data_IF_919280997157
#
_entry.id   IF_919280997157
#
_cell.length_a   1.000
_cell.length_b   1.000
_cell.length_c   1.000
_cell.angle_alpha   90.00
_cell.angle_beta   90.00
_cell.angle_gamma   90.00
#
_symmetry.space_group_name_H-M   'P 1'
#
loop_
_entity.id
_entity.type
_entity.pdbx_description
1 polymer ?
#
# COMPACT_ATOMS: atom_id res chain seq x y z
N UNK A 1 -3.08 10.26 13.06
CA UNK A 1 -3.15 9.30 11.81
C UNK A 1 -2.60 8.28 12.16
N UNK A 2 -2.72 7.32 12.24
CA UNK A 2 -2.09 6.00 12.51
C UNK A 2 -1.32 5.55 11.47
N UNK A 3 -0.03 5.12 11.07
CA UNK A 3 0.91 4.76 10.39
C UNK A 3 0.54 3.09 10.54
N UNK A 4 0.66 2.08 9.12
CA UNK A 4 0.95 0.82 9.05
C UNK A 4 2.11 -0.20 8.61
N UNK A 5 2.69 -0.47 9.43
CA UNK A 5 4.07 -1.20 8.70
C UNK A 5 3.52 -2.32 8.10
N UNK A 6 3.88 -2.63 6.81
CA UNK A 6 3.37 -3.66 5.84
C UNK A 6 4.56 -4.38 5.02
N UNK A 7 4.78 -5.99 5.27
CA UNK A 7 5.61 -6.59 4.04
C UNK A 7 4.44 -7.27 3.08
N UNK A 8 4.41 -6.40 1.85
CA UNK A 8 3.69 -6.97 0.31
C UNK A 8 4.63 -8.01 0.29
N UNK A 9 3.88 -9.43 0.07
CA UNK A 9 4.44 -10.27 -0.35
C UNK A 9 3.63 -10.78 -1.58
N UNK A 10 2.41 -10.11 -2.11
CA UNK A 10 1.93 -9.99 -3.26
C UNK A 10 1.40 -8.82 -3.60
N UNK A 11 2.27 -8.34 -4.60
CA UNK A 11 2.19 -6.73 -5.38
C UNK A 11 0.72 -6.67 -5.61
N UNK A 12 0.45 -7.80 -6.91
CA UNK A 12 -0.95 -7.88 -7.99
C UNK A 12 -2.03 -7.60 -6.31
N UNK A 13 -2.61 -8.46 -5.72
CA UNK A 13 -3.64 -8.31 -4.93
C UNK A 13 -3.42 -7.48 -3.59
N UNK A 14 -2.69 -6.45 -3.53
CA UNK A 14 -2.18 -5.72 -2.64
C UNK A 14 -2.86 -4.17 -3.68
N UNK A 15 -1.94 -3.86 -4.82
CA UNK A 15 -2.64 -2.70 -5.79
C UNK A 15 -3.99 -2.86 -6.16
N UNK A 16 -4.77 -4.11 -6.13
CA UNK A 16 -5.70 -4.24 -6.11
C UNK A 16 -6.78 -3.63 -5.04
N UNK A 17 -6.36 -4.08 -3.97
CA UNK A 17 -6.93 -3.78 -3.00
C UNK A 17 -7.30 -2.07 -2.88
N UNK A 18 -6.04 -1.55 -2.73
CA UNK A 18 -5.65 -0.34 -2.89
C UNK A 18 -6.54 0.60 -3.88
N UNK A 19 -6.88 0.09 -5.12
CA UNK A 19 -7.68 0.43 -5.95
C UNK A 19 -9.07 0.39 -5.78
N UNK A 20 -9.50 -0.46 -4.61
CA UNK A 20 -11.19 -0.91 -3.82
C UNK A 20 -11.05 0.12 -3.27
N UNK A 21 -10.01 1.29 -2.71
CA UNK A 21 -10.32 2.38 -1.72
C UNK A 21 -10.94 3.47 -2.65
N UNK A 22 -12.11 4.04 -1.23
CA UNK A 22 -12.51 5.27 -1.81
C UNK A 22 -12.34 6.30 -1.53
N UNK A 23 -10.96 6.75 -0.53
CA UNK A 23 -10.22 7.96 0.01
C UNK A 23 -8.69 7.57 -0.48
N UNK A 24 -8.06 8.54 -0.35
CA UNK A 24 -6.24 8.36 -0.84
C UNK A 24 -6.20 7.28 -0.15
N UNK A 25 -4.81 6.70 -0.55
CA UNK A 25 -3.53 5.46 0.55
C UNK A 25 -2.22 5.83 0.24
N UNK A 26 -2.13 6.45 1.45
CA UNK A 26 -0.44 7.10 1.27
C UNK A 26 0.42 6.14 1.12
N UNK A 27 1.70 6.23 0.78
CA UNK A 27 3.01 5.79 1.19
C UNK A 27 3.33 6.82 1.84
N UNK A 28 3.84 6.82 3.08
CA UNK A 28 5.24 7.02 3.55
C UNK A 28 6.48 6.84 3.88
N UNK A 29 7.42 7.53 3.33
CA UNK A 29 8.76 7.15 3.19
C UNK A 29 9.07 8.16 4.88
N UNK A 30 10.76 7.86 4.93
CA UNK A 30 11.46 7.64 6.23
C UNK A 30 11.33 9.63 6.43
N UNK A 31 11.23 10.00 6.23
CA UNK A 31 11.32 11.64 5.88
C UNK A 31 9.95 12.43 6.32
N UNK A 32 8.56 11.32 6.31
CA UNK A 32 7.21 11.61 6.46
C UNK A 32 6.39 12.38 5.21
N UNK A 33 7.28 12.10 3.96
CA UNK A 33 6.67 12.57 2.66
C UNK A 33 5.61 11.68 2.19
N UNK A 34 4.44 11.96 1.97
CA UNK A 34 3.18 11.10 1.63
C UNK A 34 3.14 11.52 -0.01
N UNK A 35 2.68 10.12 -0.49
CA UNK A 35 2.70 10.10 -2.05
C UNK A 35 1.28 8.81 -1.90
N UNK A 36 0.64 9.52 -2.68
CA UNK A 36 -1.09 8.55 -2.93
C UNK A 36 -0.81 7.59 -4.15
N UNK A 37 -0.87 6.98 -3.50
CA UNK A 37 -1.08 5.08 -4.54
C UNK A 37 -2.63 4.65 -4.90
N UNK A 38 -3.76 5.57 -3.90
CA UNK A 38 -4.95 4.84 -4.77
C UNK A 38 -5.00 5.35 -6.31
N UNK A 39 -5.34 4.52 -7.04
CA UNK A 39 -5.71 4.99 -9.06
C UNK A 39 -4.29 5.67 -9.67
N UNK A 40 -3.22 5.59 -8.31
CA UNK A 40 -2.15 6.73 -9.10
C UNK A 40 -1.27 6.17 -9.91
N UNK A 41 -1.67 5.68 -11.18
CA UNK A 41 -0.95 4.02 -12.12
C UNK A 41 0.79 4.51 -12.07
N UNK A 42 0.96 5.47 -12.31
CA UNK A 42 2.62 6.10 -11.98
C UNK A 42 3.22 5.97 -10.37
N UNK A 43 2.71 5.92 -9.48
CA UNK A 43 3.40 5.38 -8.70
C UNK A 43 3.02 3.64 -8.42
N UNK A 44 2.24 3.08 -9.00
CA UNK A 44 1.68 1.69 -8.95
C UNK A 44 2.78 1.04 -10.12
N UNK A 45 3.48 1.63 -10.76
CA UNK A 45 4.32 0.83 -11.92
C UNK A 45 5.63 1.02 -11.16
N UNK A 46 5.94 1.90 -10.71
CA UNK A 46 7.29 1.96 -9.72
C UNK A 46 7.28 1.41 -8.65
N UNK A 47 6.09 1.26 -7.79
CA UNK A 47 5.98 0.47 -6.72
C UNK A 47 6.05 -1.41 -7.26
N UNK A 48 5.76 -1.88 -8.55
CA UNK A 48 5.60 -2.87 -8.97
C UNK A 48 6.88 -2.77 -9.41
N UNK A 49 7.80 -2.14 -9.90
CA UNK A 49 9.48 -2.36 -10.59
C UNK A 49 10.57 -2.65 -9.10
N UNK A 50 10.22 -1.66 -8.20
CA UNK A 50 10.81 -1.78 -6.69
C UNK A 50 10.50 -3.29 -6.29
N UNK A 51 9.04 -3.91 -6.12
CA UNK A 51 8.86 -5.36 -6.04
C UNK A 51 9.81 -6.43 -6.65
N UNK A 52 9.72 -5.94 -7.48
CA UNK A 52 10.67 -7.06 -8.37
C UNK A 52 12.37 -6.94 -8.37
N UNK A 53 12.23 -5.91 -8.02
CA UNK A 53 14.00 -5.42 -7.46
C UNK A 53 14.55 -6.20 -6.25
N UNK A 54 13.15 -6.14 -5.29
CA UNK A 54 13.40 -6.69 -4.14
C UNK A 54 13.03 -8.01 -4.03
N UNK A 55 12.99 -9.00 -4.99
CA UNK A 55 12.86 -10.47 -4.64
C UNK A 55 11.66 -11.01 -4.73
N UNK A 56 10.49 -9.75 -5.15
CA UNK A 56 9.45 -9.98 -4.78
C UNK A 56 8.96 -9.86 -3.63
N UNK A 57 9.36 -8.77 -2.59
CA UNK A 57 8.89 -8.71 -1.26
C UNK A 57 9.32 -6.81 -1.22
N UNK A 58 8.07 -6.39 -0.73
CA UNK A 58 8.36 -5.22 -0.09
C UNK A 58 7.84 -4.33 1.07
N UNK A 59 8.78 -3.86 2.12
CA UNK A 59 8.01 -3.55 3.00
C UNK A 59 7.59 -1.89 2.66
N UNK A 60 6.06 -1.57 3.25
CA UNK A 60 5.50 -0.28 3.07
C UNK A 60 5.48 0.12 4.38
N UNK A 61 5.14 1.55 4.47
CA UNK A 61 4.69 2.02 5.46
C UNK A 61 3.11 3.16 4.96
N UNK A 62 2.32 2.75 5.43
CA UNK A 62 0.90 3.49 5.06
C UNK A 62 0.01 4.43 5.64
N UNK A 63 -0.10 5.58 5.33
CA UNK A 63 -0.98 6.07 6.38
C UNK A 63 -3.07 6.07 5.16
N UNK A 64 -3.55 5.90 5.78
CA UNK A 64 -4.84 5.42 5.89
C UNK A 64 -6.20 6.25 6.17
N UNK A 65 -6.58 7.35 5.94
CA UNK A 65 -7.13 8.27 6.69
C UNK A 65 -8.82 8.23 7.10
N UNK A 66 -8.71 7.00 5.49
CA UNK A 66 -10.32 6.53 5.92
C UNK A 66 -10.79 5.63 6.48
N UNK A 67 -11.28 5.55 7.85
CA UNK A 67 -11.48 3.96 8.20
C UNK A 67 -11.96 2.91 7.42
N UNK A 68 -12.90 2.86 6.96
CA UNK A 68 -13.42 1.81 6.00
C UNK A 68 -11.85 1.03 5.27
N UNK A 69 -11.34 2.34 4.73
CA UNK A 69 -10.33 2.00 3.58
C UNK A 69 -8.88 1.07 4.80
N UNK A 70 -8.93 1.43 5.84
CA UNK A 70 -7.63 1.05 6.66
C UNK A 70 -8.11 -0.25 6.94
N UNK A 71 -9.29 -0.75 7.42
CA UNK A 71 -9.89 -1.52 7.93
C UNK A 71 -9.66 -2.77 6.82
N UNK A 72 -10.25 -2.34 5.62
CA UNK A 72 -10.35 -3.50 4.03
C UNK A 72 -8.55 -3.87 3.65
N UNK A 73 -7.26 -2.69 4.18
CA UNK A 73 -6.12 -3.27 3.91
C UNK A 73 -5.64 -4.21 4.49
N UNK A 74 -6.22 -3.85 6.00
CA UNK A 74 -5.71 -4.86 7.26
C UNK A 74 -6.50 -6.66 6.79
N UNK A 75 -7.60 -6.04 6.99
CA UNK A 75 -8.47 -7.35 6.67
C UNK A 75 -7.67 -8.31 5.35
N UNK A 76 -7.02 -7.36 4.08
CA UNK A 76 -6.40 -8.07 3.54
C UNK A 76 -4.99 -8.63 3.90
N UNK A 77 -4.64 -7.87 4.56
CA UNK A 77 -3.06 -8.29 5.42
C UNK A 77 -3.00 -9.64 6.41
N UNK A 78 -4.48 -9.26 7.10
CA UNK A 78 -4.38 -10.96 7.93
C UNK A 78 -4.90 -12.13 7.15
N UNK A 79 -5.86 -11.90 5.73
CA UNK A 79 -5.84 -13.08 5.27
C UNK A 79 -4.86 -13.53 4.06
N UNK A 80 -3.80 -12.66 3.59
CA UNK A 80 -3.02 -12.94 2.79
C UNK A 80 -1.23 -13.08 3.43
N UNK A 81 -1.60 -13.56 5.02
CA UNK A 81 -0.39 -14.00 6.11
C UNK A 81 -0.57 -15.08 6.29
#
# INVERSE_FOLDING_TARGET
MDMMKLRILNMKEFLKTVNGCEGPVYLVDSDGRRENVNKEYGTQVRLQAEYQRNRNTLVLCLAVPVPRDYLNIVNYYAGDC
#
